data_IF_727093792046
#
_entry.id   IF_727093792046
#
_cell.length_a   1.000
_cell.length_b   1.000
_cell.length_c   1.000
_cell.angle_alpha   90.00
_cell.angle_beta   90.00
_cell.angle_gamma   90.00
#
_symmetry.space_group_name_H-M   'P 1'
#
loop_
_entity.id
_entity.type
_entity.pdbx_description
1 polymer ?
#
# COMPACT_ATOMS: atom_id res chain seq x y z
N UNK A 1 -15.47 0.24 -18.08
CA UNK A 1 -15.51 -1.39 -17.07
C UNK A 1 -16.38 -1.18 -15.68
N UNK A 2 -17.45 -1.88 -15.44
CA UNK A 2 -18.15 -1.98 -14.23
C UNK A 2 -17.77 -1.53 -12.86
N UNK A 3 -18.18 -0.39 -12.09
CA UNK A 3 -17.53 -0.26 -11.15
C UNK A 3 -17.82 -1.46 -9.79
N UNK A 4 -18.83 -2.19 -10.16
CA UNK A 4 -19.15 -3.76 -9.92
C UNK A 4 -17.99 -4.65 -9.86
N UNK A 5 -17.21 -4.32 -11.18
CA UNK A 5 -16.34 -5.40 -10.99
C UNK A 5 -14.63 -5.23 -10.35
N UNK A 6 -14.53 -4.29 -10.47
CA UNK A 6 -13.56 -3.08 -9.36
C UNK A 6 -13.73 -3.51 -7.74
N UNK A 7 -14.95 -3.41 -7.49
CA UNK A 7 -15.42 -3.90 -5.90
C UNK A 7 -15.05 -5.05 -5.89
N UNK A 8 -15.56 -6.04 -6.84
CA UNK A 8 -15.62 -7.93 -6.35
C UNK A 8 -13.84 -7.88 -6.54
N UNK A 9 -13.01 -7.06 -7.65
CA UNK A 9 -11.14 -7.13 -7.38
C UNK A 9 -10.99 -6.93 -6.35
N UNK A 10 -11.43 -6.11 -5.73
CA UNK A 10 -10.89 -5.31 -4.45
C UNK A 10 -11.44 -6.33 -3.12
N UNK A 11 -12.14 -6.83 -2.95
CA UNK A 11 -12.70 -8.00 -1.95
C UNK A 11 -11.68 -9.05 -1.77
N UNK A 12 -11.58 -9.36 -3.47
CA UNK A 12 -10.68 -10.58 -3.83
C UNK A 12 -8.88 -10.36 -3.26
N UNK A 13 -8.58 -8.89 -4.04
CA UNK A 13 -7.05 -8.77 -3.96
C UNK A 13 -6.48 -8.72 -2.17
N UNK A 14 -7.60 -8.03 -1.50
CA UNK A 14 -7.73 -7.50 0.06
C UNK A 14 -7.53 -8.98 0.43
N UNK A 15 -8.15 -10.20 0.56
CA UNK A 15 -8.20 -11.17 1.32
C UNK A 15 -6.88 -12.31 0.78
N UNK A 16 -6.47 -11.64 -0.28
CA UNK A 16 -4.95 -12.66 -0.66
C UNK A 16 -3.67 -12.39 -0.16
N UNK A 17 -3.66 -10.99 0.12
CA UNK A 17 -2.39 -10.49 0.76
C UNK A 17 -2.39 -10.93 2.39
N UNK A 18 -3.41 -11.19 3.05
CA UNK A 18 -2.91 -11.41 4.52
C UNK A 18 -2.52 -12.51 4.51
N UNK A 19 -2.78 -13.96 3.75
CA UNK A 19 -2.11 -15.31 4.16
C UNK A 19 -0.25 -15.24 3.86
N UNK A 20 -0.14 -14.03 3.06
CA UNK A 20 1.41 -14.03 2.83
C UNK A 20 2.22 -13.02 3.77
N UNK A 21 2.22 -13.79 5.23
CA UNK A 21 3.51 -13.18 5.68
C UNK A 21 4.42 -14.77 6.33
N UNK A 22 5.30 -13.94 6.33
CA UNK A 22 7.05 -14.72 6.91
C UNK A 22 7.49 -16.23 6.80
N UNK A 23 8.28 -16.58 6.65
CA UNK A 23 9.68 -15.68 7.53
C UNK A 23 10.96 -15.96 6.05
N UNK A 24 11.56 -15.35 6.38
CA UNK A 24 12.68 -14.28 7.86
C UNK A 24 13.73 -13.76 7.02
N UNK A 25 14.39 -12.80 7.85
CA UNK A 25 15.15 -11.97 8.03
C UNK A 25 16.31 -11.92 9.21
N UNK A 26 17.55 -12.64 8.79
CA UNK A 26 17.82 -12.25 10.17
C UNK A 26 19.35 -11.02 10.16
N UNK A 27 19.00 -10.74 11.16
CA UNK A 27 20.32 -9.80 12.04
C UNK A 27 21.22 -10.28 12.46
N UNK A 28 22.42 -10.56 11.81
CA UNK A 28 23.45 -11.14 12.48
C UNK A 28 24.33 -9.63 12.99
N UNK A 29 24.53 -9.64 14.44
CA UNK A 29 25.14 -8.28 15.30
C UNK A 29 25.96 -8.92 16.26
N UNK A 30 27.36 -9.01 15.73
CA UNK A 30 28.24 -9.24 16.68
C UNK A 30 28.78 -8.58 18.17
N UNK A 31 29.19 -9.16 18.98
CA UNK A 31 29.71 -8.12 20.18
C UNK A 31 30.47 -9.55 20.83
N UNK A 32 31.66 -9.18 21.14
CA UNK A 32 32.64 -9.67 22.25
C UNK A 32 32.84 -8.80 23.30
N UNK A 33 33.79 -9.02 23.95
CA UNK A 33 32.98 -10.03 25.26
C UNK A 33 32.85 -8.64 26.74
N UNK A 34 32.55 -9.02 27.97
CA UNK A 34 32.49 -8.78 28.96
C UNK A 34 31.95 -10.12 29.59
N UNK A 35 32.47 -11.08 30.62
CA UNK A 35 32.30 -12.16 31.52
C UNK A 35 31.80 -11.65 32.51
N UNK A 36 31.26 -12.46 33.91
CA UNK A 36 30.01 -12.67 33.87
C UNK A 36 29.61 -12.63 35.54
N UNK A 37 28.19 -12.68 35.25
CA UNK A 37 27.76 -13.27 37.27
C UNK A 37 26.41 -13.96 36.72
N UNK A 38 26.27 -15.02 37.32
CA UNK A 38 25.44 -16.15 37.91
C UNK A 38 23.65 -16.24 37.00
N UNK A 39 23.64 -17.43 36.66
CA UNK A 39 22.14 -18.00 36.52
C UNK A 39 21.98 -19.02 37.59
N UNK A 40 21.02 -19.15 37.99
CA UNK A 40 20.91 -20.82 38.23
C UNK A 40 19.58 -20.54 37.33
N UNK A 41 19.11 -21.87 37.02
CA UNK A 41 19.42 -23.58 36.78
C UNK A 41 18.25 -24.04 35.37
N UNK A 42 18.64 -24.95 34.34
CA UNK A 42 17.85 -25.28 34.02
C UNK A 42 17.41 -26.97 34.82
N UNK A 43 16.37 -27.07 34.19
CA UNK A 43 15.69 -28.70 34.30
C UNK A 43 14.72 -28.99 32.89
N UNK A 44 15.59 -30.14 32.45
CA UNK A 44 14.69 -30.25 30.92
C UNK A 44 13.51 -31.20 30.69
N UNK A 45 13.45 -31.00 28.89
CA UNK A 45 12.45 -30.86 28.32
C UNK A 45 11.63 -33.08 28.55
N UNK A 46 10.64 -33.02 28.44
CA UNK A 46 9.75 -34.60 28.06
C UNK A 46 8.86 -33.60 26.84
N UNK A 47 9.14 -34.50 26.23
CA UNK A 47 8.25 -34.59 24.58
C UNK A 47 6.71 -35.28 24.80
N UNK A 48 5.77 -34.68 24.25
CA UNK A 48 4.98 -35.77 23.67
C UNK A 48 3.61 -34.79 22.93
N UNK A 49 3.23 -34.94 21.73
CA UNK A 49 2.28 -35.27 20.76
C UNK A 49 0.99 -34.23 21.02
N UNK A 50 1.31 -33.36 19.91
CA UNK A 50 -0.24 -33.42 19.01
C UNK A 50 -0.50 -34.22 18.50
N UNK A 51 -1.98 -33.96 18.73
CA UNK A 51 -3.18 -34.59 17.61
C UNK A 51 -3.58 -33.27 16.52
N UNK A 52 -3.46 -33.47 15.57
CA UNK A 52 -4.49 -33.01 14.72
C UNK A 52 -5.54 -33.98 13.81
N UNK A 53 -6.69 -33.81 13.10
CA UNK A 53 -7.90 -33.73 14.31
C UNK A 53 -8.87 -34.83 13.55
N UNK A 54 -10.37 -34.77 14.73
CA UNK A 54 -10.94 -36.04 14.03
C UNK A 54 -12.21 -35.57 13.90
N UNK A 55 -12.63 -35.76 12.76
CA UNK A 55 -14.19 -35.47 12.10
C UNK A 55 -14.99 -35.74 13.08
N UNK A 56 -16.12 -35.52 13.15
CA UNK A 56 -17.20 -37.02 13.42
C UNK A 56 -18.62 -35.61 12.96
N UNK A 57 -19.39 -35.90 12.58
CA UNK A 57 -20.07 -35.74 11.54
C UNK A 57 -22.07 -36.51 12.27
N UNK A 58 -22.73 -35.99 12.85
CA UNK A 58 -24.05 -35.79 13.56
C UNK A 58 -24.24 -35.05 14.34
N UNK A 59 -25.65 -34.36 14.68
CA UNK A 59 -26.83 -34.61 14.03
C UNK A 59 -27.29 -33.35 13.98
N UNK A 60 -28.19 -32.41 12.87
CA UNK A 60 -29.14 -31.35 13.18
C UNK A 60 -30.40 -31.51 13.93
N UNK A 61 -30.80 -30.68 14.89
CA UNK A 61 -32.09 -30.45 14.44
C UNK A 61 -32.29 -28.73 14.67
N UNK A 62 -33.31 -28.81 14.29
CA UNK A 62 -34.03 -27.99 13.66
C UNK A 62 -34.10 -27.24 14.69
N UNK A 63 -33.91 -25.38 15.00
CA UNK A 63 -35.15 -24.44 15.82
C UNK A 63 -34.21 -23.26 15.82
N UNK A 64 -35.04 -22.38 15.16
CA UNK A 64 -35.13 -20.67 14.92
C UNK A 64 -35.27 -20.37 16.23
N UNK A 65 -34.09 -19.73 16.54
CA UNK A 65 -34.01 -19.30 17.83
C UNK A 65 -32.50 -18.16 17.96
N UNK A 66 -31.95 -17.29 17.26
CA UNK A 66 -31.05 -16.99 17.25
C UNK A 66 -30.88 -16.44 18.61
N UNK A 67 -30.30 -17.14 18.98
CA UNK A 67 -29.67 -16.68 21.29
C UNK A 67 -28.65 -16.05 20.49
N UNK A 68 -28.89 -14.45 21.07
CA UNK A 68 -28.35 -13.44 21.36
C UNK A 68 -26.56 -14.02 22.11
N UNK A 69 -25.67 -14.75 21.21
CA UNK A 69 -24.45 -14.67 21.93
C UNK A 69 -24.09 -13.21 22.32
N UNK A 70 -24.43 -13.63 23.96
CA UNK A 70 -24.09 -12.34 24.59
C UNK A 70 -22.21 -12.97 24.69
N UNK A 71 -22.06 -12.59 23.90
CA UNK A 71 -20.20 -12.80 23.94
C UNK A 71 -19.80 -11.54 25.35
N UNK A 72 -19.08 -11.89 26.38
CA UNK A 72 -18.51 -10.90 27.40
C UNK A 72 -17.18 -10.05 26.38
N UNK A 73 -16.91 -10.75 25.40
CA UNK A 73 -15.69 -10.40 24.99
C UNK A 73 -15.85 -9.68 23.54
N UNK A 74 -17.16 -9.60 22.85
CA UNK A 74 -17.66 -9.18 21.87
C UNK A 74 -17.22 -7.67 21.69
N UNK A 75 -17.57 -6.48 20.23
CA UNK A 75 -17.06 -5.68 19.71
C UNK A 75 -17.65 -4.57 20.61
N UNK A 76 -19.15 -4.74 20.96
CA UNK A 76 -19.78 -4.10 21.88
C UNK A 76 -19.22 -4.02 23.18
N UNK A 77 -19.13 -5.18 23.78
CA UNK A 77 -18.73 -5.37 25.15
C UNK A 77 -17.37 -4.70 24.98
N UNK A 78 -16.56 -4.27 24.02
CA UNK A 78 -15.33 -3.71 24.03
C UNK A 78 -15.02 -2.30 23.94
N UNK A 79 -16.59 -1.83 23.26
CA UNK A 79 -16.86 -0.38 23.42
C UNK A 79 -17.52 -0.08 24.29
N UNK A 80 -18.50 -0.55 25.13
CA UNK A 80 -18.86 -0.56 26.07
C UNK A 80 -17.97 0.01 27.28
N UNK A 81 -17.34 -1.37 27.56
CA UNK A 81 -16.04 -0.77 28.77
C UNK A 81 -14.71 -0.03 28.30
N UNK A 82 -14.72 0.42 26.95
CA UNK A 82 -13.38 0.96 26.28
C UNK A 82 -13.46 2.61 26.83
N UNK A 83 -12.41 2.90 27.54
CA UNK A 83 -12.17 4.31 27.59
C UNK A 83 -12.41 5.41 26.40
N UNK A 84 -12.09 6.51 26.79
CA UNK A 84 -12.59 7.56 25.54
C UNK A 84 -11.63 7.41 24.63
N UNK A 85 -9.98 7.08 24.82
CA UNK A 85 -8.80 7.49 24.45
C UNK A 85 -8.49 6.17 23.70
N UNK A 86 -9.18 5.35 24.01
CA UNK A 86 -9.05 4.20 23.42
C UNK A 86 -9.48 3.80 22.47
N UNK A 87 -11.05 4.60 22.60
CA UNK A 87 -11.93 4.73 21.43
C UNK A 87 -11.16 5.41 20.03
N UNK A 88 -10.64 6.99 20.74
CA UNK A 88 -9.98 7.42 19.90
C UNK A 88 -8.98 6.94 19.15
N UNK A 89 -7.78 6.10 19.50
CA UNK A 89 -6.89 5.50 19.07
C UNK A 89 -7.75 4.30 18.17
N UNK A 90 -8.66 3.93 18.14
CA UNK A 90 -9.00 2.70 17.01
C UNK A 90 -9.65 3.40 15.82
N UNK A 91 -10.56 4.64 16.37
CA UNK A 91 -11.15 5.48 15.13
C UNK A 91 -9.99 5.55 14.24
N UNK A 92 -8.95 6.50 15.04
CA UNK A 92 -8.07 7.09 14.17
C UNK A 92 -7.25 6.00 12.99
N UNK A 93 -6.93 4.54 13.63
CA UNK A 93 -6.36 3.27 12.98
C UNK A 93 -7.44 3.06 11.64
N UNK A 94 -8.83 2.61 12.20
CA UNK A 94 -9.62 2.37 11.24
C UNK A 94 -9.66 3.81 10.24
N UNK A 95 -9.41 4.83 10.45
CA UNK A 95 -9.35 6.00 9.41
C UNK A 95 -8.16 5.77 8.51
N UNK A 96 -6.79 5.45 9.39
CA UNK A 96 -5.57 5.16 8.71
C UNK A 96 -5.45 4.45 7.37
N UNK A 97 -6.32 3.13 7.59
CA UNK A 97 -6.27 2.08 6.86
C UNK A 97 -7.44 1.74 6.04
N UNK A 98 -8.30 3.00 6.20
CA UNK A 98 -9.34 3.05 5.05
C UNK A 98 -9.04 4.13 4.17
N UNK A 99 -7.64 5.24 4.42
CA UNK A 99 -7.17 6.12 3.62
C UNK A 99 -5.59 5.13 2.68
N UNK A 100 -5.53 4.03 3.57
CA UNK A 100 -4.27 3.45 2.60
C UNK A 100 -4.89 2.46 1.55
N UNK A 101 -6.23 1.68 2.08
CA UNK A 101 -6.99 1.53 0.82
C UNK A 101 -7.44 2.36 -0.44
N UNK A 102 -7.81 3.32 0.22
CA UNK A 102 -8.62 4.49 -0.46
C UNK A 102 -7.34 4.26 -2.12
N UNK A 103 -6.04 5.18 -1.19
CA UNK A 103 -4.54 5.53 -2.02
C UNK A 103 -4.62 4.43 -2.82
N UNK A 104 -4.39 3.26 -2.28
CA UNK A 104 -3.68 2.07 -3.35
C UNK A 104 -4.86 1.76 -4.41
N UNK A 105 -5.95 1.74 -4.40
CA UNK A 105 -6.93 1.73 -5.49
C UNK A 105 -7.12 2.39 -6.49
N UNK A 106 -6.52 4.36 -6.12
CA UNK A 106 -6.62 5.21 -6.68
C UNK A 106 -5.30 5.25 -8.03
N UNK A 107 -4.11 4.81 -6.94
CA UNK A 107 -2.83 4.72 -7.81
C UNK A 107 -2.94 3.36 -8.76
N UNK A 108 -3.77 2.24 -8.20
CA UNK A 108 -3.70 0.97 -9.32
C UNK A 108 -4.46 1.44 -10.45
N UNK A 109 -5.72 2.09 -10.65
CA UNK A 109 -6.94 2.57 -11.70
C UNK A 109 -5.51 3.40 -12.35
N UNK A 110 -4.77 4.56 -11.83
CA UNK A 110 -3.68 5.76 -12.34
C UNK A 110 -2.92 4.84 -13.06
N UNK A 111 -2.48 3.50 -12.60
CA UNK A 111 -1.35 3.07 -13.00
C UNK A 111 -1.59 2.01 -14.46
N UNK A 112 -3.03 1.99 -14.37
CA UNK A 112 -3.68 0.93 -15.56
C UNK A 112 -3.89 1.63 -16.62
N UNK A 113 -4.15 2.71 -16.21
CA UNK A 113 -4.91 4.11 -16.98
C UNK A 113 -3.56 4.20 -17.92
N UNK A 114 -2.52 4.54 -17.41
CA UNK A 114 -0.95 4.90 -17.99
C UNK A 114 -0.71 4.15 -19.04
N UNK A 115 -0.52 2.44 -18.48
CA UNK A 115 -0.25 1.59 -19.27
C UNK A 115 -0.66 1.04 -20.38
N UNK A 116 -2.70 1.02 -20.19
CA UNK A 116 -3.19 1.43 -21.61
C UNK A 116 -2.89 2.08 -22.53
N UNK A 117 -2.66 3.63 -22.22
CA UNK A 117 -2.38 4.64 -22.75
C UNK A 117 -0.91 4.57 -23.90
N UNK A 118 0.29 3.60 -22.71
CA UNK A 118 1.58 3.78 -23.67
C UNK A 118 1.18 2.83 -24.13
N UNK A 119 0.34 2.01 -24.52
CA UNK A 119 0.31 0.39 -25.40
C UNK A 119 -0.03 1.25 -26.71
N UNK A 120 -1.39 1.91 -26.62
CA UNK A 120 -2.26 2.65 -27.32
C UNK A 120 -1.25 3.34 -28.40
N UNK A 121 -0.45 3.92 -27.78
CA UNK A 121 0.43 5.46 -28.54
C UNK A 121 1.42 4.76 -28.78
N UNK A 122 1.92 3.85 -28.35
CA UNK A 122 3.28 2.71 -28.96
C UNK A 122 2.57 2.46 -30.32
N UNK A 123 1.48 1.62 -30.26
CA UNK A 123 0.85 1.38 -31.59
C UNK A 123 0.36 1.94 -32.43
N UNK A 124 -0.05 3.39 -32.25
CA UNK A 124 -0.45 4.44 -33.21
C UNK A 124 0.92 5.37 -33.51
N UNK A 125 1.41 6.12 -32.40
CA UNK A 125 3.02 6.61 -33.17
C UNK A 125 3.52 6.06 -33.57
N UNK A 126 3.96 4.60 -33.60
CA UNK A 126 5.27 3.70 -34.46
C UNK A 126 5.09 3.56 -35.53
N UNK A 127 3.27 3.12 -35.49
CA UNK A 127 2.53 3.33 -37.22
C UNK A 127 2.74 4.25 -38.03
N UNK A 128 3.01 5.52 -37.78
CA UNK A 128 3.13 6.71 -37.87
C UNK A 128 3.68 6.96 -39.12
N UNK A 129 4.02 8.10 -40.39
CA UNK A 129 5.22 7.93 -41.06
C UNK A 129 5.75 9.02 -40.72
N UNK A 130 5.74 10.36 -39.84
CA UNK A 130 6.01 11.63 -39.27
C UNK A 130 6.05 11.92 -38.11
N UNK A 131 6.77 11.92 -36.84
CA UNK A 131 6.60 12.44 -35.87
C UNK A 131 5.38 12.96 -35.30
N UNK A 132 5.47 14.25 -36.33
CA UNK A 132 4.40 15.41 -36.16
C UNK A 132 3.18 14.56 -36.27
N UNK A 133 2.56 13.33 -37.09
CA UNK A 133 1.72 13.02 -37.73
C UNK A 133 1.26 11.83 -36.66
N UNK A 134 2.06 11.37 -35.93
CA UNK A 134 2.24 10.68 -34.77
C UNK A 134 1.54 11.20 -33.51
N UNK A 135 2.11 12.79 -33.35
CA UNK A 135 1.73 13.34 -32.18
C UNK A 135 -0.04 13.61 -32.14
N UNK A 136 -0.54 13.44 -33.48
CA UNK A 136 -1.80 14.10 -33.81
C UNK A 136 -2.79 13.01 -33.81
N UNK A 137 -2.22 11.55 -33.71
CA UNK A 137 -2.65 10.58 -33.68
C UNK A 137 -2.92 10.18 -32.10
N UNK A 138 -1.89 10.74 -31.47
CA UNK A 138 -2.25 10.23 -29.91
C UNK A 138 -3.59 11.36 -28.97
N UNK A 139 -3.82 10.87 -28.45
CA UNK A 139 -4.90 11.44 -27.58
C UNK A 139 -4.37 12.75 -26.97
N UNK A 140 -5.10 14.24 -27.06
CA UNK A 140 -4.42 15.32 -26.17
C UNK A 140 -5.17 14.86 -24.64
N UNK A 141 -4.07 15.43 -23.84
CA UNK A 141 -4.01 15.28 -22.77
C UNK A 141 -4.17 14.16 -21.66
N UNK A 142 -3.04 13.27 -22.89
CA UNK A 142 -2.19 12.21 -22.28
C UNK A 142 -0.91 12.04 -22.03
N UNK A 143 -0.31 11.33 -21.09
CA UNK A 143 1.03 11.94 -20.67
C UNK A 143 2.27 11.41 -22.14
N UNK A 144 1.86 10.19 -22.71
CA UNK A 144 2.16 10.29 -23.78
C UNK A 144 2.06 11.44 -24.64
N UNK A 145 0.81 11.84 -25.24
CA UNK A 145 0.87 13.05 -25.79
C UNK A 145 2.03 14.13 -25.32
N UNK A 146 1.69 14.46 -24.53
CA UNK A 146 2.34 15.44 -23.56
C UNK A 146 4.22 15.39 -23.84
N UNK A 147 4.68 14.42 -23.77
CA UNK A 147 5.95 14.03 -24.23
C UNK A 147 6.65 14.30 -25.98
N UNK A 148 5.70 13.68 -26.19
CA UNK A 148 5.87 13.48 -27.50
C UNK A 148 5.19 15.52 -28.27
N UNK A 149 4.89 15.83 -27.83
CA UNK A 149 4.46 17.40 -28.08
C UNK A 149 5.39 18.23 -27.71
N UNK A 150 6.23 18.04 -26.35
CA UNK A 150 7.44 18.71 -25.91
C UNK A 150 8.87 17.94 -26.96
N UNK A 151 8.49 17.20 -27.63
CA UNK A 151 9.65 16.61 -28.08
C UNK A 151 9.96 17.44 -29.57
N UNK A 152 8.55 17.98 -30.10
CA UNK A 152 8.33 18.33 -31.37
C UNK A 152 8.52 19.34 -31.18
N UNK A 153 7.68 20.42 -30.27
CA UNK A 153 8.31 21.77 -29.88
C UNK A 153 9.94 22.01 -29.69
N UNK A 154 10.37 21.36 -28.97
CA UNK A 154 11.95 21.25 -29.08
C UNK A 154 12.98 21.42 -30.18
N UNK A 155 12.13 20.48 -31.11
CA UNK A 155 12.46 20.47 -32.22
C UNK A 155 12.69 21.60 -33.13
N UNK A 156 11.22 22.32 -32.91
CA UNK A 156 11.16 23.64 -33.64
C UNK A 156 11.64 24.96 -32.97
N UNK A 157 12.27 24.94 -31.94
CA UNK A 157 12.84 26.23 -30.79
C UNK A 157 13.80 26.10 -30.73
N UNK A 158 14.53 25.74 -31.73
CA UNK A 158 15.90 25.48 -31.65
C UNK A 158 16.79 26.74 -32.17
N UNK A 159 16.29 27.17 -33.37
CA UNK A 159 16.94 28.56 -33.90
C UNK A 159 16.57 29.49 -33.18
N UNK A 160 17.25 30.77 -32.45
CA UNK A 160 18.08 31.85 -32.26
C UNK A 160 17.81 32.04 -30.76
N UNK A 161 17.28 31.10 -29.88
CA UNK A 161 18.34 31.38 -28.47
C UNK A 161 19.38 30.94 -28.15
N UNK A 162 20.01 31.35 -26.74
CA UNK A 162 21.26 30.60 -25.65
C UNK A 162 21.27 29.51 -25.87
N UNK A 163 20.73 28.42 -26.52
CA UNK A 163 20.51 27.20 -26.60
C UNK A 163 21.60 26.29 -28.00
N UNK A 164 22.15 27.43 -28.79
CA UNK A 164 22.51 26.87 -30.23
C UNK A 164 24.21 26.64 -29.47
N UNK A 165 24.59 26.43 -28.68
CA UNK A 165 25.94 25.77 -28.09
C UNK A 165 25.88 24.32 -28.04
N UNK A 166 24.63 24.17 -27.70
CA UNK A 166 24.17 22.46 -27.51
C UNK A 166 23.66 21.96 -28.50
N UNK A 167 23.99 21.14 -29.06
CA UNK A 167 23.76 20.14 -30.04
C UNK A 167 22.01 19.70 -30.10
N UNK A 168 21.13 19.86 -31.42
CA UNK A 168 19.96 19.54 -31.52
C UNK A 168 18.98 18.55 -30.48
N UNK A 169 20.36 17.56 -30.91
CA UNK A 169 19.98 15.84 -30.28
C UNK A 169 19.99 15.91 -28.32
N UNK A 170 20.53 16.71 -28.10
CA UNK A 170 21.10 16.68 -26.63
C UNK A 170 19.70 17.56 -25.96
N UNK A 171 19.88 18.82 -27.06
CA UNK A 171 18.37 19.94 -26.38
C UNK A 171 17.08 19.04 -26.63
N UNK A 172 16.82 18.13 -27.39
CA UNK A 172 15.87 17.17 -27.27
C UNK A 172 15.53 16.49 -26.23
N UNK A 173 16.52 15.52 -26.34
CA UNK A 173 16.64 14.46 -25.93
C UNK A 173 16.64 15.14 -24.04
N UNK A 174 16.96 15.88 -23.56
CA UNK A 174 17.05 17.07 -22.59
C UNK A 174 15.97 17.16 -22.09
N UNK A 175 14.89 17.67 -23.38
CA UNK A 175 13.53 18.23 -22.79
C UNK A 175 12.74 16.92 -22.75
N UNK A 176 12.70 15.89 -23.44
CA UNK A 176 11.90 14.80 -23.36
C UNK A 176 11.89 13.91 -22.40
N UNK A 177 13.44 14.00 -21.54
CA UNK A 177 13.50 13.75 -19.87
C UNK A 177 12.78 14.45 -18.83
N UNK A 178 12.94 15.82 -18.99
CA UNK A 178 12.37 16.61 -18.12
C UNK A 178 10.91 16.26 -18.04
N UNK A 179 10.35 16.28 -19.75
CA UNK A 179 8.76 16.17 -19.50
C UNK A 179 8.22 14.19 -19.12
N UNK A 180 9.47 13.23 -19.10
CA UNK A 180 8.89 12.33 -18.81
C UNK A 180 9.52 12.40 -16.85
N UNK A 181 10.21 13.20 -16.51
CA UNK A 181 10.74 13.37 -15.05
C UNK A 181 9.40 14.13 -14.31
N UNK A 182 8.80 15.42 -15.24
CA UNK A 182 7.34 15.93 -14.89
C UNK A 182 6.38 14.49 -14.83
N UNK A 183 6.41 14.03 -14.91
CA UNK A 183 4.84 12.82 -15.46
C UNK A 183 5.16 11.50 -13.90
N UNK A 184 6.86 11.60 -14.07
CA UNK A 184 6.51 10.46 -13.17
C UNK A 184 6.59 11.27 -11.72
N UNK A 185 7.12 12.89 -11.62
CA UNK A 185 6.43 13.25 -10.29
C UNK A 185 4.92 13.52 -9.72
N UNK A 186 4.02 13.38 -10.85
CA UNK A 186 3.00 13.32 -10.60
C UNK A 186 2.93 12.42 -10.40
N UNK A 187 3.19 10.99 -11.04
CA UNK A 187 2.49 9.43 -10.56
C UNK A 187 3.16 9.15 -9.01
N UNK A 188 4.34 9.61 -8.77
CA UNK A 188 4.49 9.29 -7.24
C UNK A 188 3.74 9.91 -6.71
N UNK A 189 3.06 11.35 -6.77
CA UNK A 189 2.27 11.75 -5.79
C UNK A 189 1.31 11.18 -4.66
N UNK A 190 1.02 11.12 -3.62
CA UNK A 190 0.17 10.40 -2.68
C UNK A 190 1.35 9.46 -2.29
N UNK A 191 2.29 8.81 -2.85
CA UNK A 191 3.20 8.04 -2.20
C UNK A 191 3.56 8.12 -0.95
N UNK A 192 4.10 9.37 -0.72
CA UNK A 192 4.31 9.98 0.61
C UNK A 192 3.89 9.88 1.54
N UNK A 193 2.27 10.08 1.38
CA UNK A 193 0.70 9.34 2.69
C UNK A 193 0.80 8.45 3.07
N UNK A 194 1.35 7.69 2.31
CA UNK A 194 1.41 6.22 2.31
C UNK A 194 2.23 5.51 3.31
N UNK A 195 3.45 6.31 2.96
CA UNK A 195 4.91 6.04 3.75
C UNK A 195 4.94 6.77 5.01
N UNK A 196 4.29 7.69 5.40
CA UNK A 196 4.51 8.33 6.60
C UNK A 196 3.01 7.51 7.22
N UNK A 197 1.86 7.15 6.65
CA UNK A 197 1.01 6.27 7.53
C UNK A 197 1.48 4.95 7.56
N UNK A 198 2.75 4.33 7.15
CA UNK A 198 3.12 2.96 7.36
C UNK A 198 4.25 3.09 8.27
N UNK A 199 5.42 4.06 8.31
CA UNK A 199 5.70 4.82 9.95
C UNK A 199 5.58 4.78 10.78
N UNK A 200 4.32 5.81 10.85
CA UNK A 200 3.47 6.20 12.12
C UNK A 200 2.47 5.12 12.79
N UNK A 201 1.76 4.55 11.68
CA UNK A 201 0.50 3.31 12.50
C UNK A 201 1.28 2.52 13.64
N UNK A 202 2.43 2.02 13.57
CA UNK A 202 3.17 0.86 14.42
C UNK A 202 2.92 1.97 16.39
N UNK A 203 3.42 3.23 16.15
CA UNK A 203 3.59 3.85 17.20
C UNK A 203 2.12 4.33 17.63
N UNK A 204 0.99 4.94 17.38
CA UNK A 204 -0.05 4.79 17.52
C UNK A 204 -0.97 3.35 18.07
N UNK A 205 -0.60 2.54 17.19
CA UNK A 205 -1.08 1.31 18.18
C UNK A 205 -0.59 0.55 19.15
N UNK A 206 1.12 1.16 19.48
CA UNK A 206 1.56 0.78 20.79
C UNK A 206 1.16 1.73 22.11
N UNK A 207 0.85 3.14 21.58
CA UNK A 207 0.57 4.27 22.29
C UNK A 207 -1.13 3.42 22.64
N UNK A 208 -2.09 3.27 22.05
CA UNK A 208 -3.06 2.65 22.50
C UNK A 208 -3.03 1.28 23.70
N UNK A 209 -2.15 0.51 23.02
CA UNK A 209 -1.93 -0.39 24.17
C UNK A 209 -1.74 -0.29 25.57
N UNK A 210 -0.25 0.73 25.63
CA UNK A 210 0.44 1.45 26.98
C UNK A 210 -0.82 1.90 27.42
N UNK A 211 -2.02 2.96 26.94
CA UNK A 211 -3.04 3.41 27.90
C UNK A 211 -3.92 2.60 28.35
N UNK A 212 -4.41 1.41 27.27
CA UNK A 212 -5.32 0.28 28.37
C UNK A 212 -4.49 -0.68 29.30
N UNK A 213 -3.47 -0.80 29.10
CA UNK A 213 -2.79 -0.81 30.38
C UNK A 213 -2.60 0.03 31.48
N UNK A 214 -2.24 0.84 31.74
CA UNK A 214 -2.31 1.91 32.10
C UNK A 214 -3.83 1.98 32.95
N UNK A 215 -4.86 2.33 32.33
CA UNK A 215 -6.52 2.80 32.86
C UNK A 215 -6.39 1.26 33.62
N UNK A 216 -6.23 0.15 32.98
CA UNK A 216 -6.98 -1.48 33.53
C UNK A 216 -5.65 -1.12 34.96
N UNK A 217 -4.59 -1.09 35.46
CA UNK A 217 -3.94 -0.84 36.22
C UNK A 217 -4.20 0.30 37.10
N UNK A 218 -4.66 1.31 36.57
CA UNK A 218 -5.54 2.49 38.21
C UNK A 218 -6.93 2.02 38.06
N UNK A 219 -7.70 0.92 37.54
CA UNK A 219 -8.39 0.77 38.25
C UNK A 219 -8.74 -0.25 39.17
N UNK A 220 -7.91 -1.31 38.97
CA UNK A 220 -7.46 -1.93 40.32
C UNK A 220 -7.05 -1.68 41.50
N UNK A 221 -5.47 -0.40 41.42
CA UNK A 221 -5.17 0.16 42.04
C UNK A 221 -5.58 1.06 42.65
#
# INVERSE_FOLDING_TARGET
MSFKDSCKALAAVGLLLMTAALPAYAQDSSTPPADPMAAPAAVPADDMSAPAPAEDAGTAPDGNKMAEVNNPYGLSALWAQGDFVARGVLIIMLIMSASTWYIMIMKLIEQQKVYSQAKDANDKFWSSRSATDGVAMLKAGTPFWYIADRGIAASQHHEGTMVEQIDLNSWITMSINRAVEEIQSRLQGGLAVLATVGSTAPFVGLFGTVWGIYHALTAIG
#
